data_IF_438239709023
#
_entry.id   IF_438239709023
#
_cell.length_a   1.000
_cell.length_b   1.000
_cell.length_c   1.000
_cell.angle_alpha   90.00
_cell.angle_beta   90.00
_cell.angle_gamma   90.00
#
_symmetry.space_group_name_H-M   'P 1'
#
loop_
_entity.id
_entity.type
_entity.pdbx_description
1 polymer ?
#
# COMPACT_ATOMS: atom_id res chain seq x y z
N UNK A 1 15.16 8.67 23.15
CA UNK A 1 15.66 9.74 21.97
C UNK A 1 16.57 8.86 21.15
N UNK A 2 17.01 8.09 21.35
CA UNK A 2 18.18 7.45 19.90
C UNK A 2 17.02 6.87 19.21
N UNK A 3 16.39 5.54 20.18
CA UNK A 3 15.47 4.61 19.32
C UNK A 3 14.62 5.93 18.49
N UNK A 4 14.09 6.64 18.76
CA UNK A 4 13.34 7.41 17.80
C UNK A 4 13.95 8.23 16.70
N UNK A 5 15.39 8.13 16.45
CA UNK A 5 16.07 8.87 15.59
C UNK A 5 16.23 7.44 14.93
N UNK A 6 16.52 6.44 14.80
CA UNK A 6 16.95 5.68 14.71
C UNK A 6 15.96 4.97 13.78
N UNK A 7 14.57 4.66 14.36
CA UNK A 7 13.21 4.23 13.61
C UNK A 7 12.92 5.51 12.57
N UNK A 8 12.82 6.97 12.61
CA UNK A 8 12.96 8.04 11.81
C UNK A 8 13.83 7.82 10.26
N UNK A 9 15.04 7.60 10.97
CA UNK A 9 15.77 7.15 9.49
C UNK A 9 15.92 5.70 8.44
N UNK A 10 15.22 4.64 9.29
CA UNK A 10 14.85 3.77 8.97
C UNK A 10 13.21 3.81 7.82
N UNK A 11 12.65 4.60 8.48
CA UNK A 11 11.43 5.13 7.65
C UNK A 11 11.59 5.89 6.31
N UNK A 12 13.08 7.11 6.29
CA UNK A 12 13.25 8.09 5.22
C UNK A 12 13.55 6.90 4.36
N UNK A 13 14.91 5.64 4.83
CA UNK A 13 15.47 4.91 4.12
C UNK A 13 14.59 3.99 3.18
N UNK A 14 13.81 3.65 3.75
CA UNK A 14 12.51 2.18 3.65
C UNK A 14 11.61 2.78 2.47
N UNK A 15 10.76 4.38 3.13
CA UNK A 15 9.99 4.85 1.86
C UNK A 15 10.51 5.92 1.06
N UNK A 16 11.98 6.35 0.89
CA UNK A 16 12.24 7.32 -0.10
C UNK A 16 11.63 8.81 0.44
N UNK A 17 11.45 8.92 1.65
CA UNK A 17 10.64 10.15 2.16
C UNK A 17 11.76 10.93 2.95
N UNK A 18 10.80 12.14 3.04
CA UNK A 18 11.77 12.90 3.79
C UNK A 18 11.04 13.52 5.09
N UNK A 19 10.89 13.31 6.51
CA UNK A 19 10.35 13.62 7.77
C UNK A 19 10.74 14.89 7.92
N UNK A 20 9.53 15.57 8.02
CA UNK A 20 10.04 17.13 9.02
C UNK A 20 9.07 17.14 10.27
N UNK A 21 8.21 16.24 10.35
CA UNK A 21 7.86 15.91 11.71
C UNK A 21 7.28 14.65 12.12
N UNK A 22 7.37 14.32 13.25
CA UNK A 22 7.29 12.64 13.59
C UNK A 22 5.93 12.95 14.90
N UNK A 23 5.40 12.79 15.73
CA UNK A 23 4.80 12.78 16.79
C UNK A 23 4.59 10.98 16.68
N UNK A 24 4.30 10.74 18.10
CA UNK A 24 3.38 9.61 18.66
C UNK A 24 2.70 9.67 19.81
N UNK A 25 1.14 9.20 19.79
CA UNK A 25 0.55 9.04 20.74
C UNK A 25 0.00 7.55 20.79
N UNK A 26 -0.18 7.71 22.58
CA UNK A 26 -0.71 5.93 23.10
C UNK A 26 0.58 5.27 23.13
N UNK A 27 1.70 6.01 23.40
CA UNK A 27 2.93 4.50 23.53
C UNK A 27 3.21 4.49 25.14
N UNK A 28 2.38 3.29 25.37
CA UNK A 28 3.00 2.84 26.88
C UNK A 28 2.71 1.23 26.39
N UNK A 29 3.05 0.56 27.08
CA UNK A 29 3.34 -0.64 27.48
C UNK A 29 1.94 -1.81 27.68
N UNK A 30 0.81 -0.95 27.97
CA UNK A 30 -0.30 -1.19 27.76
C UNK A 30 -1.81 -1.29 26.57
N UNK A 31 -0.73 0.11 25.87
CA UNK A 31 -1.97 0.36 24.66
C UNK A 31 -1.41 -0.79 23.68
N UNK A 32 -3.39 -1.15 23.69
CA UNK A 32 -3.37 -1.81 22.24
C UNK A 32 -3.04 -1.00 20.51
N UNK A 33 -2.88 0.10 20.86
CA UNK A 33 -2.75 0.96 19.56
C UNK A 33 -1.34 1.88 19.90
N UNK A 34 -0.60 2.10 18.93
CA UNK A 34 0.20 2.55 18.87
C UNK A 34 -0.29 4.17 17.27
N UNK A 35 -0.52 5.21 17.83
CA UNK A 35 -0.61 6.29 16.82
C UNK A 35 0.53 7.48 16.17
N UNK A 36 0.69 7.47 14.78
CA UNK A 36 1.62 7.79 14.54
C UNK A 36 1.62 9.09 13.69
N UNK A 37 1.79 10.25 13.55
CA UNK A 37 1.49 11.32 12.56
C UNK A 37 3.18 11.86 12.41
N UNK A 38 2.82 11.57 10.86
CA UNK A 38 4.09 11.91 10.50
C UNK A 38 3.66 13.12 9.50
N UNK A 39 4.94 14.30 9.16
CA UNK A 39 4.64 15.30 7.65
C UNK A 39 6.07 15.04 7.14
N UNK A 40 6.04 14.85 5.93
CA UNK A 40 7.03 14.35 4.90
C UNK A 40 7.05 14.70 3.95
N UNK A 41 8.10 14.60 3.06
CA UNK A 41 8.07 15.31 1.86
C UNK A 41 8.58 13.80 0.98
N UNK A 42 8.06 13.37 -0.14
CA UNK A 42 8.36 12.25 -1.16
C UNK A 42 8.53 12.88 -2.32
N UNK A 43 9.47 12.81 -3.23
CA UNK A 43 9.46 13.16 -4.53
C UNK A 43 8.86 12.24 -5.52
N UNK A 44 8.12 13.49 -6.37
CA UNK A 44 6.89 12.67 -7.27
C UNK A 44 8.24 12.36 -8.58
N UNK A 45 8.02 11.37 -9.66
CA UNK A 45 8.80 11.01 -10.55
C UNK A 45 8.21 11.76 -11.46
N UNK A 46 8.58 12.81 -12.20
CA UNK A 46 8.70 13.93 -13.04
C UNK A 46 9.03 13.38 -14.81
N UNK A 47 8.40 13.01 -15.43
CA UNK A 47 8.81 13.70 -17.04
C UNK A 47 8.49 14.12 -18.05
N UNK A 48 8.89 15.34 -18.70
CA UNK A 48 8.19 16.14 -18.95
C UNK A 48 6.83 17.02 -18.78
N UNK A 49 5.86 16.69 -19.33
CA UNK A 49 4.29 17.54 -18.58
C UNK A 49 4.00 16.42 -17.73
N UNK A 50 4.25 15.31 -17.59
CA UNK A 50 3.83 14.21 -16.35
C UNK A 50 4.29 14.12 -15.16
N UNK A 51 3.07 13.88 -14.35
CA UNK A 51 3.53 13.75 -13.20
C UNK A 51 3.15 12.25 -12.42
N UNK A 52 4.20 11.19 -12.08
CA UNK A 52 3.42 9.84 -11.60
C UNK A 52 3.36 9.95 -10.36
N UNK A 53 2.59 9.54 -9.42
CA UNK A 53 2.19 9.83 -8.47
C UNK A 53 1.81 8.17 -7.64
N UNK A 54 2.33 7.42 -7.26
CA UNK A 54 2.08 6.31 -6.09
C UNK A 54 1.21 6.79 -5.40
N UNK A 55 -0.35 5.99 -4.83
CA UNK A 55 -0.82 6.52 -4.01
C UNK A 55 -0.98 5.54 -2.99
N UNK A 56 0.07 4.50 -3.05
CA UNK A 56 0.07 3.78 -2.07
C UNK A 56 1.48 4.56 -1.40
N UNK A 57 1.25 4.91 -0.32
CA UNK A 57 3.16 6.00 -0.26
C UNK A 57 3.57 4.95 0.93
N UNK A 58 3.01 4.08 1.61
CA UNK A 58 3.90 2.96 2.37
C UNK A 58 2.81 1.84 1.91
N UNK A 59 4.21 0.94 0.88
CA UNK A 59 3.59 -0.19 0.46
C UNK A 59 3.61 -1.21 1.06
N UNK A 60 2.36 -2.16 1.72
CA UNK A 60 2.88 -3.22 2.22
C UNK A 60 3.29 -4.39 1.11
N UNK A 61 2.88 -4.21 0.28
CA UNK A 61 3.27 -5.12 -1.11
C UNK A 61 3.50 -5.10 -2.26
N UNK A 62 4.86 -4.66 -2.41
CA UNK A 62 5.17 -4.02 -3.49
C UNK A 62 5.97 -5.03 -4.82
N UNK A 63 6.30 -6.44 -4.21
CA UNK A 63 6.44 -8.29 -5.32
C UNK A 63 5.98 -8.69 -4.18
N UNK A 64 5.22 -9.72 -5.14
CA UNK A 64 4.85 -11.34 -4.63
C UNK A 64 5.86 -12.31 -4.14
N UNK A 65 5.69 -12.42 -3.31
CA UNK A 65 6.51 -12.94 -1.97
C UNK A 65 6.45 -14.81 -2.51
N UNK A 66 6.00 -14.81 -3.35
CA UNK A 66 5.57 -16.53 -3.68
C UNK A 66 6.24 -16.63 -5.22
N UNK A 67 7.48 -17.27 -5.53
CA UNK A 67 8.34 -17.25 -6.65
C UNK A 67 8.21 -18.30 -6.89
N UNK A 68 7.95 -19.28 -6.61
CA UNK A 68 7.79 -20.86 -7.06
C UNK A 68 6.46 -21.14 -7.64
N UNK A 69 6.48 -21.64 -8.70
CA UNK A 69 5.50 -22.44 -9.66
C UNK A 69 4.49 -22.98 -8.74
N UNK A 70 4.73 -24.00 -8.22
CA UNK A 70 4.09 -24.58 -7.44
C UNK A 70 4.80 -25.63 -6.25
N UNK A 71 3.77 -26.19 -5.70
CA UNK A 71 4.32 -26.40 -3.54
C UNK A 71 3.81 -27.94 -3.60
N UNK A 72 4.49 -28.66 -3.01
CA UNK A 72 4.20 -30.29 -2.48
C UNK A 72 3.59 -30.01 -0.73
N UNK A 73 4.48 -28.83 -0.68
CA UNK A 73 3.48 -28.98 1.07
C UNK A 73 3.15 -27.94 1.43
N UNK A 74 1.83 -27.52 2.56
CA UNK A 74 1.13 -26.31 2.84
C UNK A 74 2.08 -24.95 2.93
N UNK A 75 1.10 -24.02 2.80
CA UNK A 75 1.72 -22.95 2.76
C UNK A 75 1.36 -22.37 3.89
N UNK A 76 1.96 -21.85 4.85
CA UNK A 76 1.96 -21.26 6.09
C UNK A 76 1.88 -19.88 6.45
N UNK A 77 1.36 -19.15 6.97
CA UNK A 77 1.57 -17.64 6.96
C UNK A 77 1.84 -17.19 8.54
N UNK A 78 2.57 -16.04 8.41
CA UNK A 78 3.06 -16.35 10.00
C UNK A 78 1.81 -16.05 10.87
N UNK A 79 1.25 -14.69 10.51
CA UNK A 79 0.47 -14.12 11.12
C UNK A 79 -1.10 -14.01 10.07
N UNK A 80 -2.27 -13.57 10.69
CA UNK A 80 -3.36 -12.09 9.56
C UNK A 80 -3.04 -10.76 10.07
N UNK A 81 -3.28 -10.47 8.65
CA UNK A 81 -3.01 -8.55 8.69
C UNK A 81 -4.26 -8.46 7.75
N UNK A 82 -4.62 -7.05 8.25
CA UNK A 82 -5.87 -5.98 7.94
C UNK A 82 -5.13 -4.85 8.05
N UNK A 83 -4.99 -4.78 6.73
CA UNK A 83 -5.00 -3.00 6.32
C UNK A 83 -6.20 -2.45 5.76
N UNK A 84 -5.91 -0.92 6.54
CA UNK A 84 -6.46 -0.14 5.79
C UNK A 84 -5.91 1.24 5.44
N UNK A 85 -5.87 1.60 4.17
CA UNK A 85 -5.51 3.15 3.98
C UNK A 85 -6.29 3.80 3.17
N UNK A 86 -6.58 5.48 3.19
CA UNK A 86 -7.44 6.23 2.71
C UNK A 86 -6.08 7.36 2.38
N UNK A 87 -6.26 7.70 0.74
CA UNK A 87 -5.63 8.60 0.73
C UNK A 87 -6.16 9.53 -0.14
N UNK A 88 -5.62 11.05 0.33
CA UNK A 88 -6.27 11.99 -0.69
C UNK A 88 -5.19 12.93 -1.14
N UNK A 89 -5.58 12.97 -2.61
CA UNK A 89 -4.81 13.41 -3.05
C UNK A 89 -4.90 15.01 -3.78
N UNK A 90 -4.34 16.01 -3.78
CA UNK A 90 -4.70 17.65 -4.38
C UNK A 90 -3.98 17.44 -5.28
N UNK A 91 -4.82 17.93 -6.55
CA UNK A 91 -4.35 17.93 -7.70
C UNK A 91 -3.72 19.46 -7.94
N UNK A 92 -2.06 19.10 -8.13
CA UNK A 92 -1.83 21.04 -8.26
C UNK A 92 -2.53 21.92 -8.97
N UNK A 93 -2.25 23.21 -9.42
CA UNK A 93 -2.35 24.71 -10.14
C UNK A 93 -1.91 24.19 -11.30
N UNK A 94 -2.78 24.12 -12.34
CA UNK A 94 -2.05 23.59 -14.19
C UNK A 94 -2.09 21.90 -13.91
N UNK A 95 -2.75 21.13 -13.54
CA UNK A 95 -2.58 19.97 -13.77
C UNK A 95 -4.14 19.31 -14.28
N UNK A 96 -3.96 18.05 -14.44
CA UNK A 96 -5.43 17.42 -14.61
C UNK A 96 -4.74 15.99 -14.64
N UNK A 97 -6.08 15.52 -13.93
CA UNK A 97 -5.98 13.87 -14.18
C UNK A 97 -5.70 13.13 -15.61
N UNK A 98 -4.66 12.99 -16.40
CA UNK A 98 -4.65 11.94 -17.28
C UNK A 98 -5.01 10.30 -17.06
N UNK A 99 -4.23 9.45 -16.06
CA UNK A 99 -4.96 8.53 -15.53
C UNK A 99 -5.01 8.23 -14.65
N UNK A 100 -6.18 7.02 -14.40
CA UNK A 100 -6.23 6.83 -12.91
C UNK A 100 -5.88 5.23 -12.94
N UNK A 101 -5.52 4.77 -12.03
CA UNK A 101 -5.68 2.79 -11.61
C UNK A 101 -6.95 2.90 -11.84
N UNK A 102 -7.22 1.19 -12.42
CA UNK A 102 -8.56 0.80 -12.12
C UNK A 102 -8.89 0.14 -10.80
N UNK A 103 -10.32 0.66 -10.64
CA UNK A 103 -10.70 -0.35 -9.11
C UNK A 103 -9.90 -2.03 -9.40
N UNK A 104 -10.07 -2.11 -8.18
CA UNK A 104 -9.92 -3.84 -8.18
C UNK A 104 -11.10 -4.27 -6.63
N UNK A 105 -11.52 -5.39 -6.77
CA UNK A 105 -12.08 -6.02 -5.49
C UNK A 105 -12.10 -7.11 -5.87
N UNK A 106 -11.16 -8.39 -5.34
CA UNK A 106 -10.45 -9.51 -5.88
C UNK A 106 -10.85 -10.47 -4.11
N UNK A 107 -11.66 -11.79 -3.96
CA UNK A 107 -11.26 -12.17 -2.25
C UNK A 107 -11.46 -13.58 -3.22
N UNK A 108 -10.32 -14.51 -2.23
CA UNK A 108 -10.43 -15.88 -2.37
C UNK A 108 -11.84 -16.23 -2.48
N UNK A 109 -11.97 -17.84 -2.77
CA UNK A 109 -13.36 -18.47 -2.78
C UNK A 109 -14.07 -18.76 -1.46
N UNK A 110 -12.68 -19.05 -0.15
CA UNK A 110 -13.58 -19.38 0.96
C UNK A 110 -13.50 -17.88 1.66
N UNK A 111 -13.62 -16.47 0.86
CA UNK A 111 -13.60 -15.14 1.49
C UNK A 111 -12.69 -14.64 2.92
N UNK A 112 -11.72 -15.80 2.72
CA UNK A 112 -10.60 -15.19 3.82
C UNK A 112 -9.46 -14.29 3.35
N UNK A 113 -9.17 -14.08 2.21
CA UNK A 113 -8.51 -13.14 1.47
C UNK A 113 -8.93 -12.54 0.57
N UNK A 114 -8.73 -10.89 1.40
CA UNK A 114 -9.67 -9.90 0.29
C UNK A 114 -8.76 -8.78 -0.13
N UNK A 115 -8.73 -8.31 -1.38
CA UNK A 115 -8.11 -7.21 -1.69
C UNK A 115 -8.97 -6.07 -2.21
N UNK A 116 -9.78 -4.95 -1.97
CA UNK A 116 -10.08 -3.42 -2.66
C UNK A 116 -9.68 -2.75 -2.79
N UNK A 117 -9.63 -2.43 -3.77
CA UNK A 117 -9.01 -0.87 -4.11
C UNK A 117 -10.11 -0.22 -4.89
N UNK A 118 -10.36 1.25 -4.52
CA UNK A 118 -11.36 2.26 -5.43
C UNK A 118 -10.83 3.50 -5.47
N UNK A 119 -10.72 3.92 -6.38
CA UNK A 119 -10.38 5.86 -6.87
C UNK A 119 -11.59 6.33 -7.68
N UNK A 120 -11.27 7.42 -6.96
CA UNK A 120 -12.07 8.38 -7.35
C UNK A 120 -12.08 9.91 -7.56
N UNK A 121 -12.36 10.83 -8.33
CA UNK A 121 -11.87 12.09 -8.49
C UNK A 121 -13.24 12.64 -8.60
N UNK A 122 -12.62 13.92 -7.74
CA UNK A 122 -14.14 15.31 -7.11
C UNK A 122 -13.30 16.55 -7.10
N UNK A 123 -13.52 17.26 -8.35
CA UNK A 123 -12.47 17.78 -9.05
C UNK A 123 -11.77 18.32 -8.64
N UNK A 124 -10.66 18.87 -7.56
CA UNK A 124 -9.13 18.51 -7.93
C UNK A 124 -8.50 17.55 -6.67
N UNK A 125 -9.33 16.62 -6.10
CA UNK A 125 -9.48 15.99 -5.28
C UNK A 125 -9.43 14.66 -5.94
N UNK A 126 -8.38 14.04 -5.83
CA UNK A 126 -8.48 12.42 -5.93
C UNK A 126 -8.17 11.38 -4.93
N UNK A 127 -9.60 10.57 -4.67
CA UNK A 127 -9.75 10.20 -3.26
C UNK A 127 -9.07 8.31 -3.65
N UNK A 128 -8.49 7.67 -2.74
CA UNK A 128 -8.20 6.63 -3.03
C UNK A 128 -8.08 5.51 -1.37
N UNK A 129 -8.85 4.31 -1.74
CA UNK A 129 -8.96 3.78 -0.14
C UNK A 129 -8.26 2.44 -0.63
N UNK A 130 -8.19 1.74 0.09
CA UNK A 130 -7.66 0.27 -0.01
C UNK A 130 -7.54 -0.25 1.25
N UNK A 131 -8.29 -1.73 1.01
CA UNK A 131 -8.35 -2.53 2.42
C UNK A 131 -7.44 -3.87 1.74
N UNK A 132 -6.99 -4.14 2.56
CA UNK A 132 -6.23 -5.98 2.53
C UNK A 132 -6.45 -6.45 3.86
N UNK A 133 -6.95 -8.00 3.31
CA UNK A 133 -7.32 -8.95 4.36
C UNK A 133 -6.30 -10.47 4.02
N UNK A 134 -5.91 -10.73 5.12
CA UNK A 134 -5.28 -11.91 5.06
C UNK A 134 -5.57 -13.05 6.30
N UNK A 135 -6.88 -13.23 6.10
CA UNK A 135 -7.20 -14.00 7.30
C UNK A 135 -6.95 -15.92 7.33
N UNK A 136 -6.36 -16.47 6.54
CA UNK A 136 -5.97 -18.02 6.24
C UNK A 136 -4.76 -17.97 6.67
N UNK A 137 -4.48 -18.60 7.58
CA UNK A 137 -3.31 -19.02 8.07
C UNK A 137 -2.59 -20.35 7.70
N UNK A 138 -3.53 -20.91 6.66
CA UNK A 138 -2.88 -22.66 6.57
C UNK A 138 -3.71 -22.64 4.99
N UNK A 139 -2.59 -22.46 4.19
CA UNK A 139 -3.40 -22.98 2.51
C UNK A 139 -2.45 -24.05 1.99
N UNK A 140 -3.26 -25.24 2.06
CA UNK A 140 -3.17 -26.35 0.83
C UNK A 140 -2.04 -26.47 0.17
N UNK A 141 -0.86 -27.43 -0.27
CA UNK A 141 -0.58 -27.33 -1.58
C UNK A 141 -1.04 -27.07 -2.73
N UNK A 142 -2.13 -27.57 -3.05
CA UNK A 142 -3.36 -27.59 -4.09
C UNK A 142 -4.15 -26.35 -4.47
N UNK A 143 -4.18 -25.51 -2.98
CA UNK A 143 -4.29 -23.80 -3.80
C UNK A 143 -3.23 -22.92 -3.70
N UNK A 144 -1.98 -23.39 -3.92
CA UNK A 144 -0.96 -22.67 -3.77
C UNK A 144 -0.66 -21.47 -4.99
N UNK A 145 -1.55 -22.19 -5.82
CA UNK A 145 -1.82 -21.41 -7.59
C UNK A 145 -2.88 -20.50 -7.62
N UNK A 146 -3.67 -20.56 -6.56
CA UNK A 146 -4.64 -19.16 -6.28
C UNK A 146 -4.36 -18.30 -5.17
N UNK A 147 -3.41 -18.66 -4.43
CA UNK A 147 -2.84 -17.82 -3.70
C UNK A 147 -1.97 -17.14 -4.10
N UNK A 148 -0.88 -17.61 -4.85
CA UNK A 148 -0.11 -16.87 -5.63
C UNK A 148 -0.87 -16.08 -6.65
N UNK A 149 -1.50 -16.24 -6.92
CA UNK A 149 -2.09 -15.03 -8.10
C UNK A 149 -2.74 -13.88 -7.15
N UNK A 150 -3.46 -14.70 -5.85
CA UNK A 150 -3.98 -13.32 -5.71
C UNK A 150 -2.91 -12.57 -5.24
N UNK A 151 -1.75 -12.67 -4.48
CA UNK A 151 -0.49 -12.03 -4.12
C UNK A 151 0.25 -11.05 -5.22
N UNK A 152 -0.22 -11.87 -6.39
CA UNK A 152 0.71 -11.03 -8.02
C UNK A 152 -0.12 -9.71 -8.17
N UNK A 153 -1.51 -10.35 -7.84
CA UNK A 153 -2.37 -8.88 -8.31
C UNK A 153 -2.57 -7.71 -7.34
N UNK A 154 -2.42 -8.09 -5.76
CA UNK A 154 -2.02 -7.43 -4.77
C UNK A 154 -0.58 -5.90 -5.14
N UNK A 155 0.02 -7.00 -5.77
CA UNK A 155 1.45 -6.59 -6.08
C UNK A 155 1.51 -5.71 -6.97
N UNK A 156 0.98 -5.90 -8.38
CA UNK A 156 0.33 -5.32 -9.19
C UNK A 156 -0.46 -4.15 -8.85
N UNK A 157 -1.46 -4.29 -8.17
CA UNK A 157 -2.30 -3.23 -7.70
C UNK A 157 -1.70 -1.62 -6.99
N UNK A 158 -0.51 -2.25 -5.68
CA UNK A 158 0.35 -1.80 -5.00
C UNK A 158 1.16 -0.46 -5.78
N UNK A 159 1.94 -1.34 -7.15
CA UNK A 159 2.35 -0.41 -7.96
C UNK A 159 1.84 0.66 -8.70
N UNK A 160 0.44 0.52 -9.06
CA UNK A 160 0.03 1.33 -10.41
C UNK A 160 -0.15 2.80 -9.90
N UNK A 161 0.30 3.87 -10.90
CA UNK A 161 0.37 5.19 -10.93
C UNK A 161 -0.27 5.68 -11.18
N UNK A 162 -0.92 7.41 -10.45
CA UNK A 162 -1.80 7.64 -10.95
C UNK A 162 -0.82 8.71 -11.89
N UNK A 163 -1.34 9.28 -13.11
CA UNK A 163 -0.56 10.11 -13.88
C UNK A 163 -1.34 11.46 -13.98
N UNK A 164 -0.93 12.19 -13.89
CA UNK A 164 -1.23 13.81 -13.94
C UNK A 164 -0.08 14.62 -15.11
N UNK A 165 -1.10 15.33 -15.88
CA UNK A 165 -0.76 16.23 -16.79
C UNK A 165 -0.54 17.80 -16.57
N UNK A 166 0.58 18.20 -17.46
CA UNK A 166 0.38 19.68 -17.03
C UNK A 166 -0.73 20.29 -18.04
N UNK A 167 -1.57 21.48 -18.27
CA UNK A 167 -3.03 21.83 -18.94
C UNK A 167 -1.68 22.92 -19.43
#
# INVERSE_FOLDING_TARGET
>A
VYKRQEYINQLETEENIKVKKFETRELNVFSPRITEFLDFEKQATVNDDLIYVNPMIFLHVSKCPFIQTERQLPLEMPYTEHILQATMLTIPEGYAVEELPKPLNLKTEDGQDIVRYNISQSGNTINVTYTFIANKLLHLATEYPTVKMFWENVAEKNNELIVLKKQ
#
